data_IF_630905837993
#
_entry.id   IF_630905837993
#
_cell.length_a   1.000
_cell.length_b   1.000
_cell.length_c   1.000
_cell.angle_alpha   90.00
_cell.angle_beta   90.00
_cell.angle_gamma   90.00
#
_symmetry.space_group_name_H-M   'P 1'
#
loop_
_entity.id
_entity.type
_entity.pdbx_description
1 polymer ?
#
# COMPACT_ATOMS: atom_id res chain seq x y z
N UNK A 1 -3.79 35.12 20.09
CA UNK A 1 -2.72 34.81 21.36
C UNK A 1 -2.87 33.00 21.43
N UNK A 2 -1.76 32.41 20.72
CA UNK A 2 -1.15 31.48 20.27
C UNK A 2 -1.10 31.07 21.95
N UNK A 3 -2.13 29.63 22.23
CA UNK A 3 -2.04 28.96 23.69
C UNK A 3 -0.91 27.39 23.13
N UNK A 4 0.34 27.73 22.93
CA UNK A 4 1.03 26.62 22.81
C UNK A 4 0.88 25.85 24.22
N UNK A 5 0.00 24.86 23.28
CA UNK A 5 -0.33 23.45 24.76
C UNK A 5 1.43 23.05 24.95
N UNK A 6 2.01 23.23 26.17
CA UNK A 6 3.17 22.37 26.69
C UNK A 6 2.83 21.00 27.10
N UNK A 7 3.73 20.27 25.39
CA UNK A 7 3.71 18.55 25.70
C UNK A 7 4.07 18.36 27.65
N UNK A 8 3.19 17.23 28.21
CA UNK A 8 2.84 17.04 29.01
C UNK A 8 4.54 16.25 29.79
N UNK A 9 5.06 16.42 30.58
CA UNK A 9 6.40 16.17 31.11
C UNK A 9 6.52 14.48 30.68
N UNK A 10 5.32 14.12 31.28
CA UNK A 10 5.38 12.67 30.86
C UNK A 10 5.78 12.53 29.60
N UNK A 11 4.66 12.87 28.68
CA UNK A 11 4.97 12.65 27.44
C UNK A 11 6.40 12.72 26.73
N UNK A 12 6.99 13.55 27.36
CA UNK A 12 8.47 14.19 26.31
C UNK A 12 9.46 13.61 27.48
N UNK A 13 9.28 12.83 28.52
CA UNK A 13 9.94 11.75 29.20
C UNK A 13 9.64 10.28 28.31
N UNK A 14 8.30 9.92 27.58
CA UNK A 14 8.09 8.57 27.22
C UNK A 14 8.71 8.96 25.65
N UNK A 15 8.90 9.94 25.21
CA UNK A 15 9.62 10.07 23.92
C UNK A 15 10.75 9.60 24.26
N UNK A 16 11.56 10.26 25.59
CA UNK A 16 12.58 9.86 25.46
C UNK A 16 13.48 8.67 25.84
N UNK A 17 12.81 8.03 26.67
CA UNK A 17 12.64 6.30 27.07
C UNK A 17 12.90 5.38 25.76
N UNK A 18 11.47 6.01 24.40
CA UNK A 18 11.75 5.56 23.06
C UNK A 18 12.98 5.15 22.39
N UNK A 19 13.49 6.67 22.61
CA UNK A 19 14.76 6.67 21.74
C UNK A 19 16.16 6.24 22.25
N UNK A 20 15.78 5.83 24.14
CA UNK A 20 17.04 5.14 24.59
C UNK A 20 17.05 3.86 24.09
N UNK A 21 15.65 3.06 24.23
CA UNK A 21 15.43 1.91 23.74
C UNK A 21 15.76 1.74 22.27
N UNK A 22 15.44 2.61 21.52
CA UNK A 22 16.04 3.19 20.26
C UNK A 22 17.38 2.51 19.82
N UNK A 23 18.32 3.31 20.62
CA UNK A 23 19.72 3.95 20.57
C UNK A 23 20.22 2.10 21.23
N UNK A 24 19.81 1.41 21.47
CA UNK A 24 20.55 0.47 22.70
C UNK A 24 20.31 -0.93 21.36
N UNK A 25 18.92 -1.01 21.16
CA UNK A 25 18.67 -2.02 19.93
C UNK A 25 20.03 -2.10 18.96
N UNK A 26 20.04 -1.11 18.41
CA UNK A 26 20.96 -0.70 17.44
C UNK A 26 22.59 -0.70 17.77
N UNK A 27 23.01 0.09 19.22
CA UNK A 27 24.02 -0.78 19.74
C UNK A 27 24.33 -2.17 19.92
N UNK A 28 23.62 -2.83 20.08
CA UNK A 28 23.48 -4.58 20.59
C UNK A 28 23.48 -4.92 19.09
N UNK A 29 22.87 -4.52 17.49
CA UNK A 29 22.69 -4.96 16.55
C UNK A 29 24.12 -4.78 16.12
N UNK A 30 25.01 -3.84 15.71
CA UNK A 30 25.91 -2.80 15.35
C UNK A 30 26.91 -4.43 16.11
N UNK A 31 26.76 -4.63 17.07
CA UNK A 31 27.88 -5.40 17.94
C UNK A 31 27.50 -6.93 17.26
N UNK A 32 26.74 -7.32 16.67
CA UNK A 32 26.53 -8.60 16.07
C UNK A 32 27.30 -8.72 14.36
N UNK A 33 27.17 -7.45 13.37
CA UNK A 33 27.18 -7.63 12.51
C UNK A 33 28.86 -7.91 11.99
N UNK A 34 30.09 -8.23 12.53
CA UNK A 34 31.36 -8.52 11.82
C UNK A 34 31.22 -10.31 12.70
N UNK A 35 31.49 -10.63 10.97
CA UNK A 35 32.04 -11.95 10.50
C UNK A 35 32.25 -12.88 11.76
N UNK A 36 32.08 -14.18 11.65
CA UNK A 36 32.23 -15.87 11.82
C UNK A 36 31.57 -16.07 13.39
N UNK A 37 30.93 -17.18 13.17
CA UNK A 37 31.68 -19.43 12.93
C UNK A 37 32.65 -19.32 13.95
N UNK A 38 32.25 -18.76 15.37
CA UNK A 38 32.84 -19.81 16.75
C UNK A 38 32.17 -19.37 17.72
N UNK A 39 32.56 -19.76 19.29
CA UNK A 39 31.95 -19.66 20.14
C UNK A 39 31.35 -18.37 21.18
N UNK A 40 31.45 -16.89 20.20
CA UNK A 40 30.81 -16.13 20.09
C UNK A 40 29.71 -15.85 19.34
N UNK A 41 28.73 -16.98 18.89
CA UNK A 41 27.23 -17.28 18.79
C UNK A 41 26.58 -17.08 19.86
N UNK A 42 27.10 -17.57 21.30
CA UNK A 42 25.99 -17.49 22.41
C UNK A 42 25.99 -15.76 22.84
N UNK A 43 26.79 -15.00 22.44
CA UNK A 43 27.16 -13.41 23.04
C UNK A 43 26.17 -12.73 21.82
N UNK A 44 26.11 -13.16 20.40
CA UNK A 44 25.49 -12.62 19.67
C UNK A 44 23.11 -12.90 19.90
N UNK A 45 23.58 -14.35 20.30
CA UNK A 45 22.41 -14.54 20.66
C UNK A 45 21.42 -14.12 21.58
N UNK A 46 22.63 -13.44 23.02
CA UNK A 46 21.86 -12.59 23.57
C UNK A 46 21.59 -10.97 23.47
N UNK A 47 22.41 -10.68 22.52
CA UNK A 47 22.25 -9.34 21.73
C UNK A 47 21.13 -9.24 20.73
N UNK A 48 20.79 -10.46 20.32
CA UNK A 48 19.32 -10.20 19.35
C UNK A 48 18.14 -10.78 20.04
N UNK A 49 18.18 -11.42 20.67
CA UNK A 49 17.08 -11.55 22.32
C UNK A 49 16.98 -10.00 22.99
N UNK A 50 17.98 -9.35 23.24
CA UNK A 50 17.82 -7.83 23.72
C UNK A 50 16.89 -7.20 23.30
N UNK A 51 17.39 -7.02 21.82
CA UNK A 51 16.96 -6.14 20.71
C UNK A 51 15.78 -6.49 20.67
N UNK A 52 15.42 -7.90 20.62
CA UNK A 52 13.81 -8.29 20.64
C UNK A 52 12.95 -8.38 21.47
N UNK A 53 13.37 -8.15 22.87
CA UNK A 53 12.80 -7.75 24.03
C UNK A 53 12.53 -6.59 23.97
N UNK A 54 13.45 -5.61 23.36
CA UNK A 54 13.31 -4.37 23.39
C UNK A 54 12.07 -3.30 22.61
N UNK A 55 11.88 -4.30 21.47
CA UNK A 55 10.90 -4.05 20.48
C UNK A 55 9.46 -5.08 20.86
N UNK A 56 9.99 -5.94 21.69
CA UNK A 56 8.57 -6.37 22.31
C UNK A 56 7.84 -5.56 23.61
N UNK A 57 8.74 -5.19 24.33
CA UNK A 57 8.70 -3.60 25.71
C UNK A 57 7.82 -2.64 24.97
N UNK A 58 8.07 -2.04 23.74
CA UNK A 58 7.68 -1.29 23.17
C UNK A 58 6.02 -1.30 22.56
N UNK A 59 6.11 -2.60 21.88
CA UNK A 59 4.79 -2.94 21.31
C UNK A 59 3.45 -3.65 22.51
N UNK A 60 4.40 -4.16 23.70
CA UNK A 60 3.53 -3.90 25.30
C UNK A 60 2.99 -2.51 25.54
N UNK A 61 3.88 -1.57 25.35
CA UNK A 61 3.41 0.10 25.31
C UNK A 61 2.75 0.78 24.79
N UNK A 62 2.84 0.23 23.58
CA UNK A 62 1.68 0.76 22.67
C UNK A 62 0.63 -0.08 22.36
N UNK A 63 0.19 -1.42 23.03
CA UNK A 63 -0.59 -2.21 22.93
C UNK A 63 -2.31 -1.69 23.65
N UNK A 64 -2.25 -0.90 23.99
CA UNK A 64 -3.67 0.02 24.66
C UNK A 64 -4.21 0.79 23.60
N UNK A 65 -2.56 1.71 23.17
CA UNK A 65 -3.34 2.69 21.92
C UNK A 65 -3.42 1.63 20.84
N UNK A 66 -3.03 0.72 20.44
CA UNK A 66 -3.20 -0.64 19.30
C UNK A 66 -4.33 -0.54 19.26
N UNK A 67 -4.99 -1.17 20.16
CA UNK A 67 -6.01 -2.00 20.75
C UNK A 67 -7.37 -0.70 20.31
N UNK A 68 -7.22 0.47 20.69
CA UNK A 68 -8.11 2.05 20.85
C UNK A 68 -8.58 1.72 19.41
N UNK A 69 -7.01 1.99 18.87
CA UNK A 69 -6.91 2.09 17.32
C UNK A 69 -7.49 1.42 16.41
N UNK A 70 -7.44 0.18 16.51
CA UNK A 70 -8.16 -1.09 15.99
C UNK A 70 -9.11 -1.80 16.15
N UNK A 71 -10.24 -1.04 16.92
CA UNK A 71 -11.36 -1.15 17.31
C UNK A 71 -12.43 -0.60 16.51
N UNK A 72 -11.54 0.02 16.12
CA UNK A 72 -12.66 1.06 14.50
C UNK A 72 -12.25 -0.11 13.51
N UNK A 73 -11.78 -1.35 13.43
CA UNK A 73 -11.47 -2.11 12.30
C UNK A 73 -12.18 -3.27 12.44
N UNK A 74 -12.47 -3.90 13.25
CA UNK A 74 -13.20 -5.31 13.77
C UNK A 74 -14.70 -4.93 14.48
N UNK A 75 -15.27 -6.26 13.87
CA UNK A 75 -16.19 -6.14 14.64
C UNK A 75 -16.34 -6.81 15.71
N UNK A 76 -15.84 -7.58 16.05
CA UNK A 76 -15.13 -8.96 16.99
C UNK A 76 -14.15 -8.85 18.10
N UNK A 77 -14.14 -8.96 18.99
CA UNK A 77 -12.96 -8.58 19.99
C UNK A 77 -11.89 -9.91 19.87
N UNK A 78 -12.13 -10.77 19.43
CA UNK A 78 -11.22 -12.22 18.96
C UNK A 78 -10.49 -11.93 17.69
N UNK A 79 -11.29 -11.08 16.85
CA UNK A 79 -10.27 -10.97 15.77
C UNK A 79 -9.40 -9.64 15.83
N UNK A 80 -9.69 -8.62 17.13
CA UNK A 80 -8.92 -7.78 17.38
C UNK A 80 -7.46 -8.35 17.85
N UNK A 81 -7.36 -9.51 18.83
CA UNK A 81 -6.18 -10.46 19.51
C UNK A 81 -5.67 -10.96 17.86
N UNK A 82 -5.95 -11.31 17.50
CA UNK A 82 -5.46 -12.08 15.94
C UNK A 82 -4.72 -10.99 15.22
N UNK A 83 -5.50 -9.87 14.92
CA UNK A 83 -5.07 -8.58 14.07
C UNK A 83 -3.74 -8.15 14.88
N UNK A 84 -3.73 -7.55 16.30
CA UNK A 84 -2.85 -7.48 17.03
C UNK A 84 -1.46 -8.51 16.89
N UNK A 85 -1.99 -9.43 16.69
CA UNK A 85 -0.78 -10.83 16.90
C UNK A 85 0.00 -10.61 15.57
N UNK A 86 -0.57 -10.41 14.27
CA UNK A 86 -0.30 -10.46 12.83
C UNK A 86 0.34 -9.61 12.79
N UNK A 87 0.12 -8.61 13.35
CA UNK A 87 0.59 -7.14 13.44
C UNK A 87 1.77 -7.12 13.57
N UNK A 88 2.15 -7.32 15.01
CA UNK A 88 3.08 -7.44 15.95
C UNK A 88 4.28 -8.64 15.37
N UNK A 89 3.88 -9.05 14.61
CA UNK A 89 5.06 -10.46 13.90
C UNK A 89 5.32 -9.55 12.44
N UNK A 90 4.38 -9.04 12.19
CA UNK A 90 4.86 -8.27 10.54
C UNK A 90 5.65 -7.04 10.58
N UNK A 91 5.23 -6.29 11.85
CA UNK A 91 6.20 -5.07 12.82
C UNK A 91 7.44 -5.69 12.89
N UNK A 92 7.63 -6.72 13.35
CA UNK A 92 9.11 -6.94 14.40
C UNK A 92 9.93 -7.58 12.76
N UNK A 93 9.28 -8.02 11.98
CA UNK A 93 10.06 -8.51 10.40
C UNK A 93 10.53 -6.86 9.45
N UNK A 94 9.44 -6.47 9.85
CA UNK A 94 9.48 -5.26 8.89
C UNK A 94 10.66 -4.16 9.41
N UNK A 95 10.94 -3.91 11.00
CA UNK A 95 11.63 -2.93 11.81
C UNK A 95 13.16 -2.50 11.11
N UNK A 96 13.47 -3.96 10.27
CA UNK A 96 14.43 -3.16 9.33
C UNK A 96 14.58 -2.56 8.32
N UNK A 97 13.25 -2.10 7.78
CA UNK A 97 13.33 -1.37 6.56
C UNK A 97 12.93 0.17 7.56
N UNK A 98 12.64 0.24 8.44
CA UNK A 98 12.54 1.28 9.71
C UNK A 98 14.02 2.55 9.52
N UNK A 99 14.09 3.42 8.91
CA UNK A 99 15.44 4.52 8.68
C UNK A 99 15.05 5.37 9.56
N UNK A 100 16.16 5.69 10.92
CA UNK A 100 16.30 6.56 12.09
C UNK A 100 16.70 7.70 11.61
N UNK A 101 15.85 8.44 11.85
CA UNK A 101 16.45 10.16 11.78
C UNK A 101 15.39 10.71 10.51
N UNK A 102 14.62 9.83 9.82
CA UNK A 102 13.56 10.38 9.37
C UNK A 102 12.75 10.81 10.26
N UNK A 103 11.95 11.45 9.68
CA UNK A 103 10.42 12.69 10.26
C UNK A 103 9.81 11.87 11.94
N UNK A 104 9.52 10.17 11.50
CA UNK A 104 8.71 9.37 11.87
C UNK A 104 9.37 8.61 13.33
N UNK A 105 9.43 8.99 14.37
CA UNK A 105 9.60 8.38 15.43
C UNK A 105 9.14 6.75 15.25
N UNK A 106 9.92 5.94 15.99
CA UNK A 106 9.64 4.49 15.98
C UNK A 106 8.59 4.34 16.25
N UNK A 107 7.75 4.84 17.24
CA UNK A 107 6.24 4.72 17.48
C UNK A 107 5.43 5.23 16.63
N UNK A 108 5.58 6.41 16.24
CA UNK A 108 5.03 6.81 15.03
C UNK A 108 5.31 5.34 13.20
N UNK A 109 6.35 5.31 13.46
CA UNK A 109 5.96 4.30 12.29
C UNK A 109 5.43 2.97 12.17
N UNK A 110 5.81 2.60 13.77
CA UNK A 110 5.02 0.98 14.22
C UNK A 110 3.18 1.37 13.67
N UNK A 111 2.61 2.85 14.66
CA UNK A 111 1.53 2.95 14.49
C UNK A 111 1.35 2.51 12.96
N UNK A 112 1.82 3.86 11.68
CA UNK A 112 1.86 3.86 10.39
C UNK A 112 1.64 2.19 9.94
N UNK A 113 2.78 1.72 10.15
CA UNK A 113 2.74 0.63 9.72
C UNK A 113 2.06 -0.49 10.05
N UNK A 114 1.28 -0.49 11.06
CA UNK A 114 0.02 -1.47 11.41
C UNK A 114 -1.24 -0.98 10.96
N UNK A 115 -1.60 0.36 10.78
CA UNK A 115 -2.33 1.11 10.08
C UNK A 115 -2.86 0.83 8.63
N UNK A 116 -1.32 0.43 8.23
CA UNK A 116 -1.24 0.09 6.78
C UNK A 116 -1.33 -2.08 6.40
N UNK A 117 -1.39 -2.24 7.70
CA UNK A 117 -1.53 -3.84 7.56
C UNK A 117 -2.55 -3.55 8.16
N UNK A 118 -3.72 -3.04 8.86
CA UNK A 118 -5.00 -3.28 9.71
C UNK A 118 -6.13 -3.10 8.12
N UNK A 119 -5.63 -2.18 7.27
CA UNK A 119 -6.44 -1.86 5.64
C UNK A 119 -5.87 -2.72 4.98
N UNK A 120 -5.53 -3.62 4.55
CA UNK A 120 -5.20 -4.43 4.04
C UNK A 120 -5.71 -6.02 4.41
N UNK A 121 -6.04 -6.28 5.88
CA UNK A 121 -6.78 -7.11 5.94
C UNK A 121 -8.22 -6.90 6.12
N UNK A 122 -8.52 -5.77 6.71
CA UNK A 122 -9.90 -5.27 6.22
C UNK A 122 -10.20 -5.59 4.84
N UNK A 123 -10.05 -5.14 3.81
CA UNK A 123 -9.85 -4.98 2.34
C UNK A 123 -9.68 -6.60 2.45
N UNK A 124 -8.88 -7.80 2.72
CA UNK A 124 -9.12 -9.15 2.43
C UNK A 124 -10.17 -9.33 3.33
N UNK A 125 -10.48 -9.03 4.28
CA UNK A 125 -12.15 -9.55 5.15
C UNK A 125 -13.10 -9.57 4.18
N UNK A 126 -13.10 -7.88 3.60
CA UNK A 126 -14.57 -7.88 2.88
C UNK A 126 -14.37 -8.45 1.57
N UNK A 127 -13.11 -8.93 1.35
CA UNK A 127 -13.62 -9.62 0.18
C UNK A 127 -13.71 -10.87 0.27
N UNK A 128 -13.52 -11.60 1.27
CA UNK A 128 -13.95 -13.23 1.60
C UNK A 128 -15.51 -12.98 1.81
N UNK A 129 -15.91 -12.19 2.60
CA UNK A 129 -17.77 -12.10 3.31
C UNK A 129 -18.14 -11.67 1.61
N UNK A 130 -17.58 -10.53 0.95
CA UNK A 130 -18.12 -10.68 -0.30
C UNK A 130 -18.67 -11.60 -0.97
N UNK A 131 -17.62 -12.73 -1.57
CA UNK A 131 -17.51 -13.74 -1.84
C UNK A 131 -18.62 -14.99 -0.78
N UNK A 132 -18.27 -14.72 -0.22
CA UNK A 132 -19.33 -15.68 0.66
C UNK A 132 -20.58 -14.95 0.60
N UNK A 133 -21.24 -13.97 0.67
CA UNK A 133 -22.42 -13.72 0.02
C UNK A 133 -22.72 -13.89 -1.16
N UNK A 134 -21.49 -13.51 -1.93
CA UNK A 134 -22.06 -14.20 -3.60
C UNK A 134 -22.05 -15.35 -3.71
N UNK A 135 -21.65 -16.26 -2.76
CA UNK A 135 -21.90 -17.89 -3.16
C UNK A 135 -23.15 -18.02 -2.69
N UNK A 136 -23.70 -16.90 -1.46
CA UNK A 136 -25.45 -17.88 -1.08
C UNK A 136 -26.29 -17.14 -1.80
N UNK A 137 -25.61 -15.66 -2.48
CA UNK A 137 -27.00 -15.38 -3.49
C UNK A 137 -26.96 -15.17 -5.05
N UNK A 138 -27.33 -16.12 -5.23
CA UNK A 138 -27.36 -16.26 -6.79
C UNK A 138 -28.74 -16.03 -7.16
N UNK A 139 -29.11 -14.67 -7.01
CA UNK A 139 -29.59 -14.26 -8.17
C UNK A 139 -29.35 -12.74 -9.24
N UNK A 140 -29.62 -12.48 -10.11
CA UNK A 140 -28.92 -11.80 -11.24
C UNK A 140 -29.62 -9.97 -10.41
N UNK A 141 -28.07 -9.35 -10.58
CA UNK A 141 -28.15 -7.80 -10.63
C UNK A 141 -28.14 -6.81 -12.17
N UNK A 142 -29.06 -6.06 -11.46
CA UNK A 142 -29.72 -5.30 -12.40
C UNK A 142 -29.32 -4.33 -12.42
N UNK A 143 -28.88 -3.32 -13.84
CA UNK A 143 -28.63 -2.69 -14.57
C UNK A 143 -28.01 -1.14 -13.66
N UNK A 144 -26.34 -1.11 -14.03
CA UNK A 144 -25.59 -0.39 -13.16
C UNK A 144 -26.82 1.57 -13.18
N UNK A 145 -27.60 2.21 -12.61
CA UNK A 145 -27.86 3.26 -12.64
C UNK A 145 -26.21 4.29 -12.11
N UNK A 146 -27.15 5.90 -13.11
CA UNK A 146 -25.75 6.94 -13.25
C UNK A 146 -25.68 7.04 -11.82
N UNK A 147 -24.03 7.93 -11.34
CA UNK A 147 -23.69 7.95 -10.49
C UNK A 147 -24.74 9.79 -10.20
N UNK A 148 -25.68 9.86 -9.06
CA UNK A 148 -25.83 10.65 -8.58
C UNK A 148 -25.10 11.39 -7.70
N UNK A 149 -24.88 13.42 -8.20
CA UNK A 149 -23.93 13.69 -6.93
C UNK A 149 -24.26 13.53 -5.62
N UNK A 150 -22.90 13.63 -4.97
CA UNK A 150 -22.76 12.38 -3.02
C UNK A 150 -22.98 13.78 -2.57
N UNK A 151 -24.11 14.16 -2.09
CA UNK A 151 -24.84 14.87 -0.90
C UNK A 151 -23.87 14.15 0.29
N UNK A 152 -23.15 13.26 0.14
CA UNK A 152 -22.82 11.94 1.42
C UNK A 152 -21.56 12.85 1.82
N UNK A 153 -20.97 13.63 0.81
CA UNK A 153 -19.23 14.00 1.01
C UNK A 153 -19.30 15.07 2.13
N UNK A 154 -20.29 15.76 1.88
CA UNK A 154 -19.86 17.02 2.58
C UNK A 154 -20.68 16.54 4.06
N UNK A 155 -22.03 16.09 4.22
CA UNK A 155 -22.49 15.39 5.63
C UNK A 155 -21.19 14.30 6.25
N UNK A 156 -20.60 13.56 5.43
CA UNK A 156 -19.10 12.52 6.26
C UNK A 156 -18.29 14.15 6.70
N UNK A 157 -18.02 14.63 5.99
CA UNK A 157 -16.62 15.90 6.37
C UNK A 157 -17.37 16.93 7.52
N UNK A 158 -18.74 17.04 7.90
CA UNK A 158 -19.26 17.47 8.38
C UNK A 158 -19.75 16.71 9.65
N UNK A 159 -20.18 15.45 9.71
CA UNK A 159 -19.95 14.44 10.84
C UNK A 159 -18.39 14.07 11.45
N UNK A 160 -17.71 14.56 10.82
CA UNK A 160 -15.95 14.09 10.86
C UNK A 160 -15.68 15.50 11.76
N UNK A 161 -15.85 16.59 10.84
CA UNK A 161 -15.24 17.89 12.16
C UNK A 161 -15.91 18.36 13.53
N UNK A 162 -17.01 17.08 13.90
CA UNK A 162 -17.52 17.15 14.64
C UNK A 162 -16.72 16.88 16.47
N UNK A 163 -16.05 15.77 15.36
CA UNK A 163 -15.43 14.82 16.30
C UNK A 163 -13.81 14.89 16.15
N UNK A 164 -13.76 16.25 16.01
CA UNK A 164 -11.88 16.65 15.11
C UNK A 164 -11.91 17.89 16.95
N UNK A 165 -10.59 17.60 16.64
CA UNK A 165 -10.23 18.82 17.37
C UNK A 165 -10.10 20.62 16.79
N UNK A 166 -10.86 21.46 17.72
CA UNK A 166 -11.31 22.77 16.66
C UNK A 166 -10.38 23.54 15.22
N UNK A 167 -8.73 23.15 15.75
CA UNK A 167 -7.84 23.18 14.65
C UNK A 167 -7.88 22.28 13.36
N UNK A 168 -8.12 21.03 13.86
CA UNK A 168 -8.05 19.84 12.57
C UNK A 168 -9.53 20.33 11.59
N UNK A 169 -10.64 20.34 12.78
CA UNK A 169 -12.35 21.02 11.78
C UNK A 169 -12.12 22.05 10.79
N UNK A 170 -11.63 22.82 11.32
CA UNK A 170 -11.20 24.10 10.73
C UNK A 170 -10.12 24.12 9.46
N UNK A 171 -8.99 23.39 9.75
CA UNK A 171 -8.49 23.09 8.60
C UNK A 171 -8.92 21.96 7.39
N UNK A 172 -9.52 21.26 7.86
CA UNK A 172 -10.36 20.05 7.11
C UNK A 172 -11.47 21.04 6.45
N UNK A 173 -12.59 22.07 6.71
CA UNK A 173 -13.35 22.97 6.17
C UNK A 173 -13.05 23.83 5.05
N UNK A 174 -12.00 24.23 5.74
CA UNK A 174 -11.14 25.38 4.69
C UNK A 174 -10.44 24.87 3.33
N UNK A 175 -10.07 23.29 3.82
CA UNK A 175 -9.86 22.48 2.31
C UNK A 175 -10.80 22.18 1.54
N UNK A 176 -11.81 21.80 2.13
CA UNK A 176 -13.09 21.56 1.29
C UNK A 176 -14.08 22.50 0.89
N UNK A 177 -14.14 23.40 1.02
CA UNK A 177 -14.29 24.92 0.62
C UNK A 177 -13.27 25.16 -0.32
N UNK A 178 -12.34 24.46 -0.79
CA UNK A 178 -11.38 24.88 -1.92
C UNK A 178 -9.98 25.60 -1.48
N UNK A 179 -10.14 25.63 -0.34
CA UNK A 179 -8.67 26.41 0.07
C UNK A 179 -7.40 25.96 0.33
N UNK A 180 -6.58 25.58 -0.42
CA UNK A 180 -5.24 24.97 -0.31
C UNK A 180 -4.61 25.33 0.76
N UNK A 181 -3.93 24.12 1.69
CA UNK A 181 -2.94 23.93 3.00
C UNK A 181 -2.17 24.87 2.38
N UNK A 182 -1.67 25.90 3.20
CA UNK A 182 -0.45 26.85 3.43
C UNK A 182 0.92 26.34 3.34
N UNK A 183 0.79 25.06 4.28
CA UNK A 183 2.13 25.02 5.00
C UNK A 183 2.49 22.57 4.13
N UNK A 184 3.65 22.42 4.45
CA UNK A 184 3.39 20.68 4.08
C UNK A 184 3.43 20.54 5.27
N UNK A 185 3.19 20.77 6.41
CA UNK A 185 2.54 19.93 7.88
C UNK A 185 1.50 20.43 8.07
N UNK A 186 0.39 21.14 7.32
CA UNK A 186 -1.05 21.36 7.19
C UNK A 186 -1.09 20.09 5.95
N UNK A 187 -1.05 19.99 4.70
CA UNK A 187 -1.09 19.06 3.97
C UNK A 187 -0.99 17.34 4.53
N UNK A 188 0.11 17.23 4.96
CA UNK A 188 0.37 16.24 5.77
C UNK A 188 -0.62 16.03 7.10
N UNK A 189 -1.17 16.77 7.62
CA UNK A 189 -2.00 16.87 8.73
C UNK A 189 -3.77 16.22 8.10
N UNK A 190 -4.29 17.05 7.52
CA UNK A 190 -5.19 16.64 6.39
C UNK A 190 -5.31 15.24 5.89
N UNK A 191 -4.10 14.96 5.06
CA UNK A 191 -3.91 13.67 4.71
C UNK A 191 -4.12 12.54 5.75
N UNK A 192 -4.02 12.56 7.12
CA UNK A 192 -3.25 12.18 8.34
C UNK A 192 -5.23 12.22 8.90
N UNK A 193 -6.10 13.23 8.44
CA UNK A 193 -7.35 13.42 9.37
C UNK A 193 -8.04 12.57 8.46
N UNK A 194 -8.20 12.70 6.93
CA UNK A 194 -8.92 12.39 5.99
C UNK A 194 -8.63 10.83 5.80
N UNK A 195 -7.57 10.50 5.96
CA UNK A 195 -7.26 8.99 6.17
C UNK A 195 -7.50 8.27 7.41
N UNK A 196 -7.83 9.25 8.50
CA UNK A 196 -8.16 8.37 10.16
C UNK A 196 -9.73 7.75 9.62
N UNK A 197 -10.05 6.00 10.49
CA UNK A 197 -11.15 5.31 10.43
C UNK A 197 -12.15 6.27 10.57
N UNK A 198 -11.81 7.17 11.81
CA UNK A 198 -13.41 7.63 12.33
C UNK A 198 -13.94 8.97 11.15
N UNK A 199 -13.05 9.36 10.35
CA UNK A 199 -13.65 9.82 9.65
C UNK A 199 -14.96 9.48 9.00
N UNK A 200 -14.74 8.12 8.80
CA UNK A 200 -15.75 7.19 7.52
C UNK A 200 -15.23 7.88 5.95
N UNK A 201 -14.85 8.76 5.84
CA UNK A 201 -13.72 9.40 4.67
C UNK A 201 -12.56 8.63 4.51
N UNK A 202 -13.30 7.35 4.82
CA UNK A 202 -11.78 6.27 4.34
C UNK A 202 -11.50 6.52 2.72
N UNK A 203 -10.39 6.72 2.56
CA UNK A 203 -10.21 7.07 1.03
C UNK A 203 -10.66 6.23 -0.52
N UNK A 204 -11.77 5.76 0.05
CA UNK A 204 -12.65 4.83 -1.12
C UNK A 204 -13.07 5.49 -1.98
N UNK A 205 -13.09 7.18 -1.80
CA UNK A 205 -13.64 8.02 -2.84
C UNK A 205 -12.43 8.69 -3.92
N UNK A 206 -11.29 8.53 -3.79
CA UNK A 206 -10.08 9.64 -4.62
C UNK A 206 -9.82 8.78 -5.42
N UNK A 207 -9.45 6.93 -4.88
CA UNK A 207 -9.19 6.06 -6.41
C UNK A 207 -10.37 5.26 -6.27
N UNK A 208 -10.81 5.62 -7.39
CA UNK A 208 -12.33 5.31 -7.89
C UNK A 208 -12.25 3.57 -7.88
N UNK A 209 -12.82 2.74 -7.53
CA UNK A 209 -12.75 1.50 -6.95
C UNK A 209 -11.88 1.10 -8.73
N UNK A 210 -11.12 -0.14 -8.80
CA UNK A 210 -10.96 -0.35 -9.94
C UNK A 210 -11.67 -1.41 -10.46
N UNK A 211 -12.36 -0.76 -11.65
CA UNK A 211 -13.17 -1.53 -12.33
C UNK A 211 -12.58 -2.89 -13.53
N UNK A 212 -13.56 -4.00 -13.37
CA UNK A 212 -12.65 -5.09 -13.83
C UNK A 212 -13.05 -4.87 -15.24
N UNK A 213 -11.50 -5.09 -16.02
CA UNK A 213 -11.48 -5.77 -17.26
C UNK A 213 -12.17 -6.45 -17.94
N UNK A 214 -12.30 -6.85 -19.46
CA UNK A 214 -12.75 -7.52 -20.07
C UNK A 214 -12.04 -8.39 -19.98
N UNK A 215 -11.75 -10.09 -19.74
CA UNK A 215 -10.90 -10.97 -19.76
C UNK A 215 -10.73 -11.27 -21.29
N UNK A 216 -9.28 -10.89 -21.42
CA UNK A 216 -8.78 -11.39 -22.90
C UNK A 216 -8.03 -12.14 -22.61
N UNK A 217 -8.16 -13.55 -23.92
CA UNK A 217 -6.46 -14.35 -24.08
C UNK A 217 -5.23 -13.44 -23.65
N UNK A 218 -4.25 -14.43 -23.41
CA UNK A 218 -2.52 -13.66 -22.98
C UNK A 218 -2.44 -14.32 -24.22
N UNK A 219 -2.51 -13.04 -24.89
CA UNK A 219 -1.84 -12.63 -26.32
C UNK A 219 -0.86 -11.73 -26.80
N UNK A 220 0.46 -11.75 -27.31
CA UNK A 220 1.33 -10.84 -26.91
C UNK A 220 0.77 -9.42 -28.23
N UNK A 221 0.49 -10.25 -29.35
CA UNK A 221 0.17 -8.96 -30.28
C UNK A 221 -1.08 -8.20 -29.57
N UNK A 222 -2.52 -8.91 -29.42
CA UNK A 222 -3.60 -8.03 -28.49
C UNK A 222 -2.99 -7.23 -27.46
N UNK A 223 -1.96 -8.11 -26.54
CA UNK A 223 -1.77 -7.35 -25.73
C UNK A 223 -0.95 -5.73 -25.78
N UNK A 224 -0.22 -5.78 -26.81
CA UNK A 224 0.49 -4.52 -27.37
C UNK A 224 -0.17 -3.75 -27.73
N UNK A 225 -1.47 -4.20 -28.69
CA UNK A 225 -2.38 -3.27 -28.99
C UNK A 225 -3.42 -2.72 -28.05
N UNK A 226 -4.04 -3.30 -27.27
CA UNK A 226 -4.25 -2.72 -25.96
C UNK A 226 -4.20 -1.86 -25.23
N UNK A 227 -2.90 -2.16 -24.90
CA UNK A 227 -1.66 -1.23 -24.19
C UNK A 227 -1.67 0.54 -25.30
N UNK A 228 -1.41 0.15 -26.55
CA UNK A 228 -1.34 1.25 -27.28
C UNK A 228 -2.45 2.41 -27.68
N UNK A 229 -3.66 1.15 -27.36
CA UNK A 229 -5.27 2.61 -27.26
C UNK A 229 -5.43 3.00 -25.69
N UNK A 230 -4.38 3.04 -25.17
CA UNK A 230 -4.70 4.06 -24.04
C UNK A 230 -4.81 3.30 -22.27
N UNK A 231 -4.33 1.79 -22.55
CA UNK A 231 -4.35 0.84 -21.50
C UNK A 231 -3.39 1.22 -20.42
N UNK A 232 -3.36 2.27 -19.75
CA UNK A 232 -2.77 2.65 -18.27
C UNK A 232 -3.48 2.06 -17.15
N UNK A 233 -2.70 1.46 -16.38
CA UNK A 233 -3.38 0.92 -14.91
C UNK A 233 -3.68 1.20 -14.25
N UNK A 234 -5.20 1.16 -14.24
CA UNK A 234 -5.89 1.94 -12.83
C UNK A 234 -4.87 2.37 -11.61
N UNK A 235 -5.54 3.39 -10.73
CA UNK A 235 -5.12 3.13 -9.44
C UNK A 235 -5.88 2.28 -8.86
N UNK A 236 -4.57 1.26 -7.77
CA UNK A 236 -5.77 0.24 -6.92
C UNK A 236 -5.76 -1.07 -8.06
N UNK A 237 -6.00 -1.36 -9.17
CA UNK A 237 -5.96 -2.56 -9.63
C UNK A 237 -5.39 -3.72 -8.91
N UNK A 238 -4.29 -3.67 -7.81
CA UNK A 238 -3.63 -4.71 -7.27
C UNK A 238 -4.72 -5.48 -6.51
N UNK A 239 -5.74 -4.60 -5.60
CA UNK A 239 -6.76 -5.45 -4.97
C UNK A 239 -7.66 -6.13 -5.92
N UNK A 240 -8.03 -6.38 -7.03
CA UNK A 240 -8.65 -7.54 -7.35
C UNK A 240 -7.78 -8.20 -8.47
N UNK A 241 -6.62 -8.43 -8.09
CA UNK A 241 -5.54 -9.23 -8.78
C UNK A 241 -6.08 -10.41 -8.73
N UNK A 242 -6.09 -11.52 -9.21
CA UNK A 242 -6.78 -13.18 -8.96
C UNK A 242 -5.69 -13.61 -8.15
N UNK A 243 -4.31 -13.57 -8.49
CA UNK A 243 -3.24 -14.48 -7.64
C UNK A 243 -2.80 -13.41 -6.40
N UNK A 244 -3.66 -12.88 -5.77
CA UNK A 244 -3.10 -12.01 -4.23
C UNK A 244 -3.49 -12.92 -3.32
N UNK A 245 -3.66 -14.35 -3.26
CA UNK A 245 -3.26 -15.45 -2.45
C UNK A 245 -2.02 -16.46 -2.88
N UNK A 246 -1.75 -16.46 -3.63
CA UNK A 246 -0.59 -16.86 -4.17
C UNK A 246 0.91 -16.31 -3.45
N UNK A 247 2.15 -16.81 -3.00
CA UNK A 247 3.45 -16.60 -2.71
C UNK A 247 3.85 -16.09 -3.43
N UNK A 248 4.55 -14.99 -3.32
CA UNK A 248 5.43 -13.80 -3.82
C UNK A 248 6.55 -14.88 -4.92
N UNK A 249 7.04 -15.56 -3.33
CA UNK A 249 7.95 -16.58 -4.25
C UNK A 249 7.74 -17.63 -5.93
N UNK A 250 6.43 -17.90 -6.13
CA UNK A 250 5.73 -18.68 -6.70
C UNK A 250 5.33 -17.22 -8.24
N UNK A 251 5.16 -15.99 -8.13
CA UNK A 251 4.64 -14.92 -8.69
C UNK A 251 6.14 -14.88 -9.28
N UNK A 252 7.21 -14.19 -8.53
CA UNK A 252 8.42 -13.97 -8.42
C UNK A 252 9.01 -14.98 -8.55
N UNK A 253 9.58 -15.90 -9.35
CA UNK A 253 10.34 -16.91 -9.15
C UNK A 253 11.72 -16.40 -9.23
N UNK A 254 13.10 -17.24 -9.16
CA UNK A 254 14.55 -16.81 -9.17
C UNK A 254 14.67 -16.90 -10.64
N UNK A 255 15.55 -15.96 -11.37
CA UNK A 255 16.02 -15.64 -12.29
C UNK A 255 15.85 -17.33 -13.46
N UNK A 256 15.46 -17.46 -14.32
CA UNK A 256 15.40 -18.59 -14.86
C UNK A 256 14.08 -19.77 -14.86
N UNK A 257 13.56 -19.62 -13.61
CA UNK A 257 12.35 -20.57 -13.28
C UNK A 257 11.13 -20.24 -14.26
N UNK A 258 10.77 -21.71 -14.42
CA UNK A 258 9.21 -21.38 -15.56
C UNK A 258 8.45 -21.01 -14.83
N UNK A 259 7.43 -20.61 -15.13
CA UNK A 259 6.21 -20.58 -14.35
C UNK A 259 5.66 -21.34 -14.31
N UNK A 260 4.21 -22.05 -13.35
CA UNK A 260 3.59 -23.02 -13.26
C UNK A 260 2.88 -22.73 -14.48
N UNK A 261 1.70 -23.97 -15.18
CA UNK A 261 0.73 -23.69 -16.42
C UNK A 261 -0.18 -23.07 -14.92
N UNK A 262 -0.68 -23.61 -14.03
CA UNK A 262 -1.55 -22.93 -13.23
C UNK A 262 -1.32 -21.63 -12.94
N UNK A 263 -0.51 -21.07 -12.68
CA UNK A 263 0.29 -19.61 -12.56
C UNK A 263 -0.51 -18.85 -13.72
N UNK A 264 -0.33 -19.46 -14.94
CA UNK A 264 -0.70 -18.96 -16.55
C UNK A 264 -2.06 -18.69 -17.15
N UNK A 265 -2.56 -20.22 -16.30
CA UNK A 265 -4.37 -19.90 -15.99
C UNK A 265 -4.76 -18.82 -15.31
N UNK A 266 -4.33 -19.01 -14.77
CA UNK A 266 -4.87 -17.92 -13.40
C UNK A 266 -4.92 -16.33 -13.64
N UNK A 267 -3.94 -15.86 -14.28
CA UNK A 267 -3.13 -14.45 -15.94
C UNK A 267 -4.31 -14.43 -16.56
N UNK A 268 -5.33 -15.70 -16.89
CA UNK A 268 -6.28 -15.87 -18.08
C UNK A 268 -7.35 -15.55 -17.45
N UNK A 269 -7.53 -15.76 -16.42
CA UNK A 269 -9.45 -15.30 -15.93
C UNK A 269 -9.13 -14.21 -15.07
N UNK A 270 -7.91 -13.30 -14.68
CA UNK A 270 -7.89 -11.84 -13.87
C UNK A 270 -8.44 -11.34 -14.29
N UNK A 271 -9.65 -10.59 -13.31
CA UNK A 271 -10.27 -9.25 -14.16
C UNK A 271 -9.29 -7.77 -14.11
N UNK A 272 -8.05 -8.19 -13.98
CA UNK A 272 -7.20 -6.85 -13.68
C UNK A 272 -5.75 -7.42 -14.96
N UNK A 273 -6.19 -8.18 -15.67
CA UNK A 273 -4.92 -8.88 -15.99
C UNK A 273 -4.34 -7.95 -16.88
N UNK A 274 -5.07 -6.66 -17.72
CA UNK A 274 -4.40 -5.50 -19.00
C UNK A 274 -3.55 -4.71 -18.23
N UNK A 275 -4.28 -4.46 -16.45
CA UNK A 275 -3.75 -2.89 -15.47
C UNK A 275 -2.09 -3.73 -15.45
N UNK A 276 -2.39 -5.08 -14.76
CA UNK A 276 -1.00 -6.08 -14.38
C UNK A 276 0.23 -5.31 -15.52
N UNK A 277 -0.60 -6.00 -16.70
CA UNK A 277 0.69 -5.94 -17.75
C UNK A 277 1.22 -4.90 -17.80
N UNK A 278 0.59 -3.40 -17.81
CA UNK A 278 0.54 -2.42 -18.06
C UNK A 278 1.45 -1.97 -16.92
N UNK A 279 1.22 -1.84 -15.87
CA UNK A 279 2.54 -1.79 -14.38
C UNK A 279 3.85 -2.61 -14.71
N UNK A 280 3.35 -3.80 -15.05
CA UNK A 280 4.79 -4.84 -15.87
C UNK A 280 6.06 -4.45 -16.43
N UNK A 281 4.96 -3.54 -18.24
CA UNK A 281 5.63 -2.68 -18.74
C UNK A 281 6.38 -1.68 -18.93
N UNK A 282 5.93 -0.55 -17.84
CA UNK A 282 6.37 0.00 -17.24
C UNK A 282 7.87 -0.18 -15.85
N UNK A 283 7.43 -1.00 -15.54
CA UNK A 283 8.14 -1.79 -14.34
C UNK A 283 9.53 -2.43 -15.53
N UNK A 284 10.18 -2.15 -16.45
CA UNK A 284 11.25 -2.93 -17.59
C UNK A 284 12.10 -3.54 -17.02
N UNK A 285 12.40 -3.70 -15.15
CA UNK A 285 13.67 -4.46 -14.88
C UNK A 285 13.47 -5.55 -13.84
N UNK A 286 11.80 -5.58 -13.37
CA UNK A 286 10.99 -6.16 -12.59
C UNK A 286 10.76 -7.57 -13.24
N UNK A 287 11.40 -8.99 -12.43
CA UNK A 287 10.81 -10.33 -12.75
C UNK A 287 9.52 -10.78 -12.39
N UNK A 288 9.03 -11.91 -12.91
CA UNK A 288 8.20 -12.43 -12.43
C UNK A 288 7.08 -12.53 -13.77
N UNK A 289 5.09 -12.89 -13.43
CA UNK A 289 5.08 -12.95 -14.76
C UNK A 289 4.09 -11.53 -14.00
N UNK A 290 3.59 -10.85 -15.19
CA UNK A 290 2.64 -9.88 -15.45
C UNK A 290 1.51 -9.76 -16.34
N UNK A 291 -0.01 -10.33 -16.17
CA UNK A 291 -0.98 -10.23 -17.14
C UNK A 291 -0.69 -11.40 -17.75
N UNK A 292 -0.05 -12.38 -17.40
CA UNK A 292 0.19 -13.41 -18.28
C UNK A 292 1.80 -13.58 -19.15
N UNK A 293 2.37 -12.76 -18.69
CA UNK A 293 3.55 -12.33 -19.21
C UNK A 293 4.83 -12.36 -18.70
N UNK A 294 6.15 -13.36 -18.79
CA UNK A 294 6.97 -13.02 -18.62
C UNK A 294 7.96 -12.13 -18.83
N UNK A 295 9.23 -11.20 -18.44
CA UNK A 295 9.60 -10.42 -18.58
C UNK A 295 10.23 -10.00 -20.19
N UNK A 296 11.05 -11.52 -21.00
CA UNK A 296 11.07 -11.44 -22.11
C UNK A 296 9.95 -11.14 -23.58
N UNK A 297 8.70 -11.88 -22.65
CA UNK A 297 7.81 -11.27 -23.36
C UNK A 297 7.14 -9.79 -23.59
N UNK A 298 7.50 -9.31 -21.96
CA UNK A 298 7.52 -7.55 -21.97
C UNK A 298 7.95 -6.81 -22.60
N UNK A 299 9.47 -7.13 -23.01
CA UNK A 299 10.24 -6.77 -23.36
C UNK A 299 10.08 -6.56 -25.02
N UNK A 300 9.21 -7.31 -25.37
CA UNK A 300 8.69 -7.39 -27.02
C UNK A 300 7.76 -6.94 -26.96
N UNK A 301 6.80 -6.52 -26.24
CA UNK A 301 5.82 -5.68 -25.87
C UNK A 301 6.19 -3.98 -25.71
N UNK A 302 7.02 -3.80 -25.07
CA UNK A 302 7.68 -2.59 -25.01
C UNK A 302 8.46 -2.22 -26.86
N UNK A 303 8.89 -3.09 -26.84
CA UNK A 303 9.93 -2.78 -28.65
C UNK A 303 8.72 -2.48 -29.45
N UNK A 304 7.51 -3.24 -29.69
CA UNK A 304 6.20 -3.11 -29.98
C UNK A 304 5.74 -1.64 -30.06
N UNK A 305 5.51 -1.07 -28.51
CA UNK A 305 5.29 0.18 -28.82
C UNK A 305 6.08 1.19 -28.86
N UNK A 306 7.45 0.92 -28.78
CA UNK A 306 7.85 2.20 -29.22
C UNK A 306 8.53 2.00 -31.13
N UNK A 307 8.09 0.70 -31.47
CA UNK A 307 8.71 0.98 -33.11
C UNK A 307 7.77 1.51 -33.82
N UNK A 308 6.54 2.12 -33.00
CA UNK A 308 5.68 3.06 -33.98
C UNK A 308 5.58 4.12 -33.80
N UNK A 309 6.41 4.54 -32.42
CA UNK A 309 5.88 6.11 -31.95
C UNK A 309 7.39 6.52 -32.78
N UNK A 310 8.54 5.66 -33.69
CA UNK A 310 9.29 6.34 -34.45
C UNK A 310 8.43 6.13 -35.86
N UNK A 311 7.07 6.68 -35.63
CA UNK A 311 6.77 6.67 -37.28
C UNK A 311 7.47 7.22 -37.94
N UNK A 312 7.25 6.96 -39.54
CA UNK A 312 7.74 6.90 -40.80
C UNK A 312 8.78 8.51 -40.36
N UNK A 313 10.05 8.56 -40.51
CA UNK A 313 10.73 9.84 -40.51
C UNK A 313 10.15 11.07 -41.77
N UNK A 314 9.69 12.24 -41.24
CA UNK A 314 9.41 13.15 -42.15
C UNK A 314 10.12 13.23 -43.56
N UNK A 315 9.10 13.23 -44.63
CA UNK A 315 9.60 12.76 -46.13
C UNK A 315 10.69 13.82 -45.85
N UNK A 316 11.69 13.39 -46.66
CA UNK A 316 13.15 14.07 -46.78
C UNK A 316 12.40 15.47 -47.44
N UNK A 317 12.69 16.63 -47.42
CA UNK A 317 12.56 17.46 -48.11
C UNK A 317 13.56 18.02 -48.72
N UNK A 318 13.60 17.10 -50.32
CA UNK A 318 14.37 17.67 -50.94
C UNK A 318 14.47 19.37 -51.37
N UNK A 319 16.21 19.19 -51.24
CA UNK A 319 16.64 20.51 -50.98
C UNK A 319 16.58 20.83 -52.85
N UNK A 320 15.59 20.90 -53.50
CA UNK A 320 14.95 21.84 -55.16
C UNK A 320 16.13 22.87 -54.99
N UNK A 321 17.28 22.22 -55.63
CA UNK A 321 18.22 23.46 -55.93
C UNK A 321 17.83 23.83 -57.20
N UNK A 322 17.08 25.48 -56.73
CA UNK A 322 17.07 26.31 -58.16
C UNK A 322 18.27 26.68 -58.53
N UNK A 323 18.92 27.25 -59.24
CA UNK A 323 19.94 27.84 -59.95
C UNK A 323 21.25 28.12 -59.79
#
# INVERSE_FOLDING_TARGET
>A
MSTGRELSAETVERAARHERLVREMRRQRRNCCGTCITRSDRVRCSSRRAADRCLEQLMQELEPLLRSFSRGYVDHYNELDDLLGHSRIHALRAIERWMPGGAASVSTWVVMYLRSELARLRSRQHRMRAHAVTLIEGMDPAAPEEPEPHDGLYEAIARLAEQLEPEDAFLLSETAAGRPPSSPWERGRIRALVAHPAAGIALAHVVGEPKPRPVTPVDLAVDAASLRSGGKAQPGWELLAACTDIDIADVMPARGAVHSAELRQRCESCPVRLDCLAAGVAAATWPGIWGGHPLKARSRIRSILRSEHAGPDTPEMEHEHTA
#
